data_IF_665582938104
#
_entry.id   IF_665582938104
#
_cell.length_a   1.000
_cell.length_b   1.000
_cell.length_c   1.000
_cell.angle_alpha   90.00
_cell.angle_beta   90.00
_cell.angle_gamma   90.00
#
_symmetry.space_group_name_H-M   'P 1'
#
loop_
_entity.id
_entity.type
_entity.pdbx_description
1 polymer ?
#
# COMPACT_ATOMS: atom_id res chain seq x y z
N UNK A 1 -11.62 -21.35 0.28
CA UNK A 1 -10.66 -20.27 0.09
C UNK A 1 -11.28 -19.65 1.82
N UNK A 2 -12.70 -19.18 2.18
CA UNK A 2 -12.87 -18.72 3.24
C UNK A 2 -12.39 -19.26 4.60
N UNK A 3 -12.07 -20.82 4.67
CA UNK A 3 -12.11 -21.35 5.63
C UNK A 3 -10.52 -21.23 6.22
N UNK A 4 -9.95 -21.09 4.92
CA UNK A 4 -8.13 -21.18 4.96
C UNK A 4 -7.84 -20.01 5.19
N UNK A 5 -8.13 -18.74 4.99
CA UNK A 5 -8.02 -17.63 5.41
C UNK A 5 -8.78 -17.29 7.01
N UNK A 6 -9.60 -17.43 7.50
CA UNK A 6 -10.19 -17.76 8.53
C UNK A 6 -8.92 -18.35 9.54
N UNK A 7 -8.68 -19.73 9.04
CA UNK A 7 -7.44 -20.69 9.82
C UNK A 7 -6.40 -19.86 10.23
N UNK A 8 -5.94 -19.27 8.64
CA UNK A 8 -4.74 -18.24 8.83
C UNK A 8 -4.59 -16.99 9.85
N UNK A 9 -5.75 -16.43 9.68
CA UNK A 9 -6.17 -15.37 10.68
C UNK A 9 -5.71 -15.76 11.78
N UNK A 10 -6.24 -16.92 11.96
CA UNK A 10 -6.67 -17.48 14.10
C UNK A 10 -5.08 -18.05 14.45
N UNK A 11 -4.05 -19.04 12.97
CA UNK A 11 -2.98 -19.55 13.68
C UNK A 11 -1.79 -18.68 13.64
N UNK A 12 -1.78 -17.22 13.06
CA UNK A 12 -1.04 -16.22 12.85
C UNK A 12 -1.00 -15.43 14.25
N UNK A 13 -1.84 -15.22 15.32
CA UNK A 13 -1.50 -14.32 16.64
C UNK A 13 -1.25 -15.07 17.59
N UNK A 14 -1.63 -16.76 17.37
CA UNK A 14 -1.10 -17.68 18.28
C UNK A 14 0.49 -18.45 18.12
N UNK A 15 1.16 -17.97 17.03
CA UNK A 15 1.97 -18.47 16.37
C UNK A 15 2.87 -16.83 17.63
N UNK A 16 2.51 -15.79 17.04
CA UNK A 16 3.24 -14.75 17.76
C UNK A 16 3.54 -14.76 19.39
N UNK A 17 2.49 -15.61 19.74
CA UNK A 17 2.05 -15.21 21.24
C UNK A 17 3.29 -16.67 21.26
N UNK A 18 2.91 -17.60 20.78
CA UNK A 18 3.67 -18.76 21.09
C UNK A 18 5.49 -18.27 20.88
N UNK A 19 6.27 -17.40 20.21
CA UNK A 19 7.37 -16.94 19.59
C UNK A 19 8.00 -15.85 20.90
N UNK A 20 6.67 -14.99 21.36
CA UNK A 20 6.90 -14.21 22.69
C UNK A 20 7.18 -15.03 23.63
N UNK A 21 6.45 -16.21 24.00
CA UNK A 21 6.98 -16.87 24.99
C UNK A 21 7.91 -17.57 24.81
N UNK A 22 8.75 -18.05 23.87
CA UNK A 22 9.99 -18.35 23.26
C UNK A 22 11.34 -17.67 23.85
N UNK A 23 10.65 -16.68 23.13
CA UNK A 23 11.84 -15.67 23.22
C UNK A 23 11.30 -15.06 24.78
N UNK A 24 10.89 -15.06 25.52
CA UNK A 24 10.68 -14.55 26.70
C UNK A 24 11.52 -15.29 28.20
N UNK A 25 10.96 -16.73 27.41
CA UNK A 25 11.79 -18.08 28.45
C UNK A 25 13.63 -18.22 27.76
N UNK A 26 13.93 -17.67 26.51
CA UNK A 26 15.48 -17.21 25.94
C UNK A 26 16.32 -16.37 27.01
N UNK A 27 15.82 -15.51 26.48
CA UNK A 27 16.03 -13.65 26.94
C UNK A 27 15.92 -13.21 28.34
N UNK A 28 14.77 -13.58 29.01
CA UNK A 28 13.72 -13.22 30.26
C UNK A 28 12.46 -12.18 29.43
N UNK A 29 11.47 -12.12 30.13
CA UNK A 29 10.21 -11.58 29.94
C UNK A 29 10.25 -9.93 30.17
N UNK A 30 11.19 -9.21 31.48
CA UNK A 30 11.46 -7.42 30.56
C UNK A 30 12.32 -7.33 29.55
N UNK A 31 13.01 -8.37 29.61
CA UNK A 31 13.72 -7.75 28.26
C UNK A 31 13.12 -7.99 26.90
N UNK A 32 12.17 -9.01 26.58
CA UNK A 32 11.30 -8.98 26.15
C UNK A 32 10.03 -8.08 25.61
N UNK A 33 9.37 -7.86 27.06
CA UNK A 33 8.71 -6.44 26.73
C UNK A 33 9.17 -5.10 26.02
N UNK A 34 11.03 -4.99 26.83
CA UNK A 34 11.61 -3.75 26.38
C UNK A 34 12.11 -4.03 24.91
N UNK A 35 12.34 -4.89 24.17
CA UNK A 35 12.19 -5.20 22.69
C UNK A 35 11.24 -4.87 21.72
N UNK A 36 10.00 -5.44 22.69
CA UNK A 36 8.79 -5.09 21.89
C UNK A 36 8.25 -3.94 21.72
N UNK A 37 8.57 -2.98 23.08
CA UNK A 37 8.20 -1.18 23.22
C UNK A 37 9.38 -0.46 22.15
N UNK A 38 10.80 -0.96 22.18
CA UNK A 38 11.57 -0.67 21.35
C UNK A 38 11.07 -0.49 19.95
N UNK A 39 10.70 -1.80 19.48
CA UNK A 39 10.16 -2.24 17.97
C UNK A 39 9.15 -1.01 17.82
N UNK A 40 8.14 -0.84 18.34
CA UNK A 40 6.91 -0.12 18.56
C UNK A 40 7.21 1.09 18.11
N UNK A 41 7.86 1.71 19.09
CA UNK A 41 8.07 3.30 19.18
C UNK A 41 8.82 3.44 17.87
N UNK A 42 10.03 2.60 17.32
CA UNK A 42 10.82 3.10 16.37
C UNK A 42 9.95 2.64 14.84
N UNK A 43 8.68 1.53 14.90
CA UNK A 43 7.47 1.97 13.90
C UNK A 43 7.00 2.75 13.87
N UNK A 44 6.58 3.78 15.21
CA UNK A 44 5.65 4.89 15.24
C UNK A 44 6.69 5.86 15.10
N UNK A 45 7.78 6.38 15.44
CA UNK A 45 8.77 7.17 14.80
C UNK A 45 9.00 7.37 13.83
N UNK A 46 9.27 6.40 12.40
CA UNK A 46 9.24 6.06 11.10
C UNK A 46 7.90 6.79 10.58
N UNK A 47 6.66 6.08 11.31
CA UNK A 47 5.50 6.04 10.46
C UNK A 47 4.91 7.76 10.37
N UNK A 48 5.94 8.65 11.68
CA UNK A 48 5.70 9.92 11.40
C UNK A 48 6.56 10.61 10.78
N UNK A 49 7.85 9.96 10.69
CA UNK A 49 8.79 11.03 9.57
C UNK A 49 8.13 10.48 8.30
N UNK A 50 8.01 9.36 7.12
CA UNK A 50 7.47 8.99 6.21
C UNK A 50 5.99 9.34 5.86
N UNK A 51 5.19 9.64 7.02
CA UNK A 51 3.58 9.89 6.79
C UNK A 51 4.04 11.95 6.27
N UNK A 52 4.42 12.33 7.32
CA UNK A 52 4.76 13.82 7.18
C UNK A 52 5.79 13.97 5.50
N UNK A 53 6.38 12.85 4.92
CA UNK A 53 6.82 13.02 3.22
C UNK A 53 6.05 12.84 2.46
N UNK A 54 4.88 11.56 2.82
CA UNK A 54 4.37 10.87 2.00
C UNK A 54 2.82 12.22 1.86
N UNK A 55 2.59 12.76 2.86
CA UNK A 55 1.70 13.86 2.50
C UNK A 55 1.99 15.34 1.63
N UNK A 56 3.56 15.49 1.98
CA UNK A 56 4.09 16.43 1.27
C UNK A 56 4.28 16.05 -0.31
N UNK A 57 4.69 14.80 -0.46
CA UNK A 57 4.57 14.34 -1.94
C UNK A 57 3.29 14.48 -2.73
N UNK A 58 2.00 13.97 -1.74
CA UNK A 58 0.95 14.08 -2.30
C UNK A 58 0.46 15.18 -2.70
N UNK A 59 0.49 16.56 -1.45
CA UNK A 59 0.20 17.59 -1.93
C UNK A 59 0.69 18.00 -3.06
N UNK A 60 2.10 17.91 -3.38
CA UNK A 60 2.58 18.43 -4.67
C UNK A 60 2.14 17.86 -5.87
N UNK A 61 2.34 16.86 -5.78
CA UNK A 61 1.62 15.84 -7.31
C UNK A 61 0.09 16.15 -7.26
N UNK A 62 -0.53 16.79 -6.23
CA UNK A 62 -2.09 17.49 -6.79
C UNK A 62 -2.00 18.93 -7.33
N UNK A 63 -0.58 19.91 -7.16
CA UNK A 63 -0.51 21.01 -7.33
C UNK A 63 0.22 20.51 -8.95
N UNK A 64 1.00 19.98 -9.23
CA UNK A 64 1.89 19.95 -10.17
C UNK A 64 1.40 18.96 -11.47
N UNK A 65 0.12 17.85 -10.88
CA UNK A 65 -0.47 16.93 -11.63
C UNK A 65 0.61 15.99 -12.38
N UNK A 66 1.50 15.45 -12.05
CA UNK A 66 2.77 14.67 -11.94
C UNK A 66 2.49 13.93 -10.64
N UNK A 67 2.82 12.51 -10.68
CA UNK A 67 2.79 11.93 -9.67
C UNK A 67 4.25 11.12 -9.66
N UNK A 68 5.07 11.32 -8.16
CA UNK A 68 6.67 10.92 -8.53
C UNK A 68 6.52 9.61 -8.02
N UNK A 69 6.45 8.13 -8.80
CA UNK A 69 6.11 6.98 -8.79
C UNK A 69 7.46 6.11 -8.06
N UNK A 70 8.26 6.96 -8.27
CA UNK A 70 9.22 5.82 -7.12
C UNK A 70 9.36 6.68 -5.36
N UNK A 71 8.98 7.85 -5.66
CA UNK A 71 9.20 8.44 -4.11
C UNK A 71 7.64 7.91 -3.16
N UNK A 72 6.81 7.87 -3.90
CA UNK A 72 5.75 7.53 -3.38
C UNK A 72 5.86 5.73 -3.16
N UNK A 73 6.21 5.32 -3.84
CA UNK A 73 6.25 3.56 -3.70
C UNK A 73 7.19 3.13 -2.59
N UNK A 74 8.60 4.16 -1.92
CA UNK A 74 9.37 4.36 -1.27
C UNK A 74 9.04 4.52 0.09
N UNK A 75 7.97 5.39 -0.28
CA UNK A 75 7.56 6.03 1.45
C UNK A 75 6.32 5.11 1.89
N UNK A 76 5.70 4.33 0.58
CA UNK A 76 4.15 3.74 1.03
C UNK A 76 5.11 2.32 1.67
N UNK A 77 6.07 1.89 0.97
CA UNK A 77 6.94 0.57 1.78
C UNK A 77 7.22 0.80 3.49
N UNK A 78 7.61 2.07 3.39
CA UNK A 78 8.06 2.35 4.94
C UNK A 78 6.64 2.77 5.45
N UNK A 79 5.57 3.16 5.45
CA UNK A 79 4.33 2.99 5.76
C UNK A 79 3.78 1.82 6.29
N UNK A 80 4.12 0.54 5.62
CA UNK A 80 3.54 -0.95 5.67
C UNK A 80 4.57 -1.16 6.98
N UNK A 81 5.76 -1.06 6.58
CA UNK A 81 6.69 -1.75 7.69
C UNK A 81 6.78 -0.90 9.04
N UNK A 82 6.37 0.25 9.08
CA UNK A 82 6.08 0.78 10.20
C UNK A 82 4.76 0.81 10.69
N UNK A 83 4.11 0.52 10.06
CA UNK A 83 2.76 -0.14 10.79
C UNK A 83 2.97 -1.44 10.96
N UNK A 84 2.99 -2.38 10.62
CA UNK A 84 3.79 -3.74 10.98
C UNK A 84 4.35 -3.36 12.43
N UNK A 85 5.35 -3.07 12.49
CA UNK A 85 6.06 -2.62 13.85
C UNK A 85 5.29 -1.77 14.50
N UNK A 86 4.52 -1.10 14.51
CA UNK A 86 3.60 -0.89 15.46
C UNK A 86 2.64 -1.75 16.11
N UNK A 87 2.40 -3.11 15.64
CA UNK A 87 1.52 -4.13 16.15
C UNK A 87 2.89 -5.06 16.64
N UNK A 88 3.18 -4.99 18.15
CA UNK A 88 3.73 -5.77 18.68
C UNK A 88 4.28 -7.27 18.46
N UNK A 89 4.97 -8.02 17.49
CA UNK A 89 4.74 -9.24 17.10
C UNK A 89 5.73 -9.58 16.18
N UNK A 90 6.74 -10.77 17.26
CA UNK A 90 8.27 -11.14 16.66
C UNK A 90 8.50 -11.32 15.26
N UNK A 91 7.08 -11.57 14.75
CA UNK A 91 7.02 -12.42 13.17
C UNK A 91 6.80 -11.12 12.56
N UNK A 92 6.26 -10.17 12.84
CA UNK A 92 5.34 -8.48 12.40
C UNK A 92 6.84 -7.67 12.73
N UNK A 93 7.23 -7.95 13.19
CA UNK A 93 8.44 -7.21 14.11
C UNK A 93 9.87 -7.42 12.50
N UNK A 94 9.85 -8.91 12.35
CA UNK A 94 10.76 -8.99 11.37
C UNK A 94 10.50 -8.83 10.26
N UNK A 95 9.29 -8.80 9.86
CA UNK A 95 8.51 -8.60 8.57
C UNK A 95 8.48 -6.79 8.66
N UNK A 96 8.27 -5.72 9.56
CA UNK A 96 8.12 -4.64 9.65
C UNK A 96 9.86 -4.26 9.23
N UNK A 97 10.75 -4.83 10.04
CA UNK A 97 12.19 -4.08 9.67
C UNK A 97 12.65 -4.50 8.55
N UNK A 98 12.20 -5.70 8.04
CA UNK A 98 12.18 -5.79 6.82
C UNK A 98 11.82 -5.46 5.66
N UNK A 99 10.48 -4.32 5.61
CA UNK A 99 9.88 -3.62 4.97
C UNK A 99 10.89 -2.15 4.87
N UNK A 100 11.58 -2.00 6.39
CA UNK A 100 11.68 -0.58 6.55
C UNK A 100 13.33 -0.44 6.24
N UNK A 101 14.12 -1.48 6.40
CA UNK A 101 15.48 -1.64 5.79
C UNK A 101 15.48 -1.20 4.02
N UNK A 102 16.66 -0.26 4.04
CA UNK A 102 16.93 0.25 2.45
C UNK A 102 17.60 -0.72 1.81
N UNK A 103 18.76 -1.55 2.42
CA UNK A 103 19.18 -2.62 1.91
C UNK A 103 18.06 -3.76 1.06
N UNK A 104 16.42 -3.90 1.86
CA UNK A 104 15.60 -4.86 1.02
C UNK A 104 14.44 -4.26 0.09
N UNK A 105 14.82 -2.59 -0.09
CA UNK A 105 13.76 -2.19 -0.76
C UNK A 105 13.70 -2.70 -2.17
N UNK A 106 14.88 -2.25 -2.92
CA UNK A 106 14.88 -3.15 -4.53
C UNK A 106 14.29 -4.60 -4.87
N UNK A 107 14.48 -5.34 -3.49
CA UNK A 107 14.00 -6.49 -3.59
C UNK A 107 12.68 -6.98 -3.38
N UNK A 108 12.27 -6.24 -2.45
CA UNK A 108 10.40 -5.72 -2.02
C UNK A 108 9.97 -5.20 -2.98
N UNK A 109 10.45 -4.58 -3.42
CA UNK A 109 9.79 -3.73 -4.93
C UNK A 109 9.55 -4.69 -5.68
N UNK A 110 10.46 -5.74 -6.15
CA UNK A 110 10.42 -6.95 -7.37
C UNK A 110 9.38 -8.05 -6.78
N UNK A 111 9.46 -8.03 -5.60
CA UNK A 111 8.48 -9.32 -4.47
C UNK A 111 6.82 -8.61 -4.95
N UNK A 112 7.06 -7.51 -4.31
CA UNK A 112 5.90 -6.64 -4.25
C UNK A 112 5.01 -6.33 -5.35
N UNK A 113 5.58 -6.03 -6.06
CA UNK A 113 5.04 -5.89 -7.39
C UNK A 113 4.32 -7.45 -7.92
N UNK A 114 5.43 -8.38 -7.87
CA UNK A 114 4.37 -9.62 -8.31
C UNK A 114 3.55 -10.67 -7.12
N UNK A 115 3.56 -9.51 -5.96
CA UNK A 115 2.76 -10.79 -5.22
C UNK A 115 1.17 -9.87 -4.52
N UNK A 116 1.58 -8.41 -5.28
CA UNK A 116 0.54 -6.77 -5.01
C UNK A 116 -0.33 -7.29 -6.44
N UNK A 117 0.54 -7.40 -7.39
CA UNK A 117 -0.52 -7.71 -8.39
C UNK A 117 -1.22 -8.95 -7.88
N UNK A 118 -1.00 -10.19 -8.26
CA UNK A 118 -1.52 -11.42 -7.83
C UNK A 118 -2.53 -11.01 -6.47
N UNK A 119 -2.15 -10.66 -5.64
CA UNK A 119 -3.52 -10.39 -4.81
C UNK A 119 -4.35 -9.42 -5.06
N UNK A 120 -4.00 -8.52 -5.77
CA UNK A 120 -5.00 -7.62 -6.74
C UNK A 120 -6.21 -8.09 -7.20
N UNK A 121 -5.12 -8.42 -8.35
CA UNK A 121 -6.33 -9.73 -9.26
C UNK A 121 -7.06 -10.63 -8.32
N UNK A 122 -6.46 -11.00 -7.10
CA UNK A 122 -7.17 -12.20 -6.65
C UNK A 122 -8.22 -11.55 -5.37
N UNK A 123 -8.10 -9.90 -4.99
CA UNK A 123 -8.85 -9.39 -4.69
C UNK A 123 -10.25 -8.21 -4.76
N UNK A 124 -9.67 -7.89 -6.61
CA UNK A 124 -10.88 -8.03 -8.13
C UNK A 124 -11.57 -8.37 -8.17
N UNK A 125 -10.82 -10.00 -8.35
CA UNK A 125 -11.77 -11.09 -8.72
C UNK A 125 -12.70 -11.58 -7.41
N UNK A 126 -12.38 -11.09 -6.68
CA UNK A 126 -12.90 -11.80 -5.02
C UNK A 126 -13.56 -10.64 -4.32
N UNK A 127 -14.00 -9.05 -5.43
CA UNK A 127 -14.78 -8.40 -4.45
C UNK A 127 -16.06 -8.38 -5.21
N UNK A 128 -17.53 -7.94 -4.50
CA UNK A 128 -18.95 -8.31 -4.90
C UNK A 128 -18.92 -7.21 -5.88
N UNK A 129 -17.82 -6.07 -5.78
CA UNK A 129 -17.88 -5.18 -7.09
C UNK A 129 -17.62 -5.10 -8.29
N UNK A 130 -16.74 -6.93 -8.47
CA UNK A 130 -16.13 -7.34 -9.54
C UNK A 130 -16.89 -7.11 -11.25
N UNK A 131 -18.67 -7.65 -11.03
CA UNK A 131 -19.48 -7.44 -11.85
C UNK A 131 -19.86 -6.25 -12.32
N UNK A 132 -19.46 -5.03 -11.50
CA UNK A 132 -20.02 -3.53 -12.19
C UNK A 132 -19.33 -3.17 -13.02
N UNK A 133 -18.09 -3.80 -13.39
CA UNK A 133 -16.63 -3.28 -14.45
C UNK A 133 -16.59 -3.94 -15.20
N UNK A 134 -17.36 -3.79 -16.36
CA UNK A 134 -17.03 -4.63 -17.52
C UNK A 134 -15.20 -5.37 -17.47
N UNK A 135 -15.60 -6.60 -17.93
CA UNK A 135 -13.63 -6.82 -18.47
C UNK A 135 -13.29 -6.34 -19.80
N UNK A 136 -12.41 -5.05 -20.09
CA UNK A 136 -12.16 -4.53 -20.45
C UNK A 136 -12.25 -2.98 -20.70
N UNK A 137 -13.02 -2.62 -19.15
CA UNK A 137 -12.69 -0.96 -19.27
C UNK A 137 -11.69 -0.44 -18.73
N UNK A 138 -10.80 0.39 -19.20
CA UNK A 138 -9.86 1.23 -19.26
C UNK A 138 -9.64 1.58 -17.69
N UNK A 139 -9.43 1.48 -17.05
CA UNK A 139 -8.91 2.47 -15.68
C UNK A 139 -8.75 3.77 -16.12
N UNK A 140 -9.40 4.59 -15.42
CA UNK A 140 -8.56 6.13 -15.87
C UNK A 140 -7.25 6.62 -14.86
N UNK A 141 -6.36 6.48 -16.27
CA UNK A 141 -4.85 6.07 -15.17
C UNK A 141 -4.18 5.52 -15.94
N UNK A 142 -4.73 4.47 -16.62
CA UNK A 142 -3.56 3.23 -18.04
C UNK A 142 -3.87 3.96 -19.54
N UNK A 143 -3.78 5.15 -19.56
CA UNK A 143 -3.77 5.50 -21.04
C UNK A 143 -2.39 5.43 -21.76
N UNK A 144 -1.77 3.90 -22.16
CA UNK A 144 -1.31 3.51 -22.73
C UNK A 144 -1.15 4.63 -24.17
N UNK A 145 -0.10 5.45 -24.56
CA UNK A 145 -0.25 6.07 -25.72
C UNK A 145 -0.70 5.82 -27.14
N UNK A 146 -0.62 4.36 -27.44
CA UNK A 146 -0.84 4.02 -28.42
C UNK A 146 -2.10 2.99 -28.25
N UNK A 147 -2.65 2.90 -28.37
CA UNK A 147 -3.84 2.26 -29.70
C UNK A 147 -5.50 2.39 -29.88
N UNK A 148 -5.99 2.59 -30.89
CA UNK A 148 -7.13 2.73 -31.16
C UNK A 148 -7.47 3.73 -31.50
N UNK A 149 -8.45 5.24 -31.77
CA UNK A 149 -9.05 5.91 -31.79
C UNK A 149 -10.90 5.27 -32.03
N UNK A 150 -11.86 5.07 -31.41
CA UNK A 150 -12.82 4.32 -31.99
C UNK A 150 -13.53 5.66 -32.76
N UNK A 151 -13.62 4.88 -33.61
CA UNK A 151 -14.31 5.77 -34.53
C UNK A 151 -15.69 5.28 -34.37
N UNK A 152 -16.42 6.97 -34.26
CA UNK A 152 -18.00 6.80 -34.21
C UNK A 152 -18.06 7.84 -32.62
N UNK A 153 -17.18 8.36 -32.29
CA UNK A 153 -17.84 9.17 -31.95
C UNK A 153 -18.47 10.77 -32.23
N UNK A 154 -19.64 10.88 -31.82
CA UNK A 154 -20.24 11.70 -32.63
C UNK A 154 -20.19 13.30 -32.12
N UNK A 155 -19.24 14.17 -32.60
CA UNK A 155 -18.58 15.71 -32.24
C UNK A 155 -19.76 16.06 -32.34
N UNK A 156 -20.72 16.82 -31.68
CA UNK A 156 -21.30 18.04 -31.48
C UNK A 156 -20.72 18.88 -31.19
N UNK A 157 -20.15 19.89 -32.65
CA UNK A 157 -19.45 20.98 -31.95
C UNK A 157 -20.73 22.05 -31.61
N UNK A 158 -20.30 22.40 -30.32
CA UNK A 158 -21.24 23.78 -29.96
C UNK A 158 -20.12 25.54 -30.26
N UNK A 159 -21.05 25.86 -30.77
CA UNK A 159 -20.28 27.00 -30.81
C UNK A 159 -20.69 28.38 -29.71
N UNK A 160 -19.79 28.60 -28.93
CA UNK A 160 -19.69 29.58 -27.99
C UNK A 160 -19.90 30.97 -28.33
N UNK A 161 -21.28 31.12 -27.92
CA UNK A 161 -21.87 32.77 -28.37
C UNK A 161 -21.62 33.25 -26.88
N UNK A 162 -20.22 34.70 -27.18
CA UNK A 162 -20.10 35.52 -25.75
C UNK A 162 -21.00 36.32 -26.70
N UNK A 163 -22.26 36.50 -25.52
CA UNK A 163 -23.13 37.27 -25.72
C UNK A 163 -22.19 38.75 -24.49
N UNK A 164 -21.83 39.49 -25.53
CA UNK A 164 -20.79 40.42 -24.71
C UNK A 164 -21.94 41.69 -23.98
N UNK A 165 -21.77 41.48 -23.15
CA UNK A 165 -23.11 42.55 -21.79
C UNK A 165 -22.43 43.76 -21.87
N UNK A 166 -22.72 44.44 -22.63
CA UNK A 166 -22.75 46.20 -22.79
C UNK A 166 -23.20 46.91 -21.88
N UNK A 167 -22.37 47.20 -21.01
CA UNK A 167 -22.64 48.37 -19.81
C UNK A 167 -23.63 49.32 -19.62
#
# INVERSE_FOLDING_TARGET
MRLLLFLAFLLFPVLEIWLMFQVGAAIGGPATVALLIAGSLLGGWLMRREGRRAWRVLQESMQTGRMPERELADSGLILVGGGLLLVPGFVTDVLGLACVLPVTRPLMRRLGSSFFERRVKRMAEASPYAGMFPPGGDFPGTASPDEGAPKGARVVHGEVIREDREP
#
